data_IF_861086604346
#
_entry.id   IF_861086604346
#
_cell.length_a   1.000
_cell.length_b   1.000
_cell.length_c   1.000
_cell.angle_alpha   90.00
_cell.angle_beta   90.00
_cell.angle_gamma   90.00
#
_symmetry.space_group_name_H-M   'P 1'
#
loop_
_entity.id
_entity.type
_entity.pdbx_description
1 polymer ?
#
# COMPACT_ATOMS: atom_id res chain seq x y z
N UNK A 1 -7.99 15.13 1.79
CA UNK A 1 -7.45 13.98 1.90
C UNK A 1 -6.31 13.79 2.78
N UNK A 2 -5.47 14.39 2.61
CA UNK A 2 -4.17 15.13 3.92
C UNK A 2 -4.66 15.71 5.08
N UNK A 3 -4.66 15.75 5.96
CA UNK A 3 -4.82 15.94 7.06
C UNK A 3 -6.32 15.31 7.70
N UNK A 4 -6.65 14.50 6.88
CA UNK A 4 -8.04 13.81 7.09
C UNK A 4 -7.22 12.98 8.22
N UNK A 5 -8.34 12.87 9.44
CA UNK A 5 -7.99 12.14 10.79
C UNK A 5 -9.76 11.64 11.07
N UNK A 6 -9.16 10.23 11.49
CA UNK A 6 -10.45 8.68 11.49
C UNK A 6 -10.26 7.85 12.20
N UNK A 7 -10.71 7.08 12.69
CA UNK A 7 -10.40 5.99 13.74
C UNK A 7 -10.35 4.88 13.05
N UNK A 8 -9.26 4.25 13.98
CA UNK A 8 -8.75 2.70 13.07
C UNK A 8 -10.63 1.87 12.32
N UNK A 9 -10.28 1.26 11.04
CA UNK A 9 -11.76 1.12 10.17
C UNK A 9 -11.24 -0.42 9.80
N UNK A 10 -12.06 -0.97 9.30
CA UNK A 10 -11.87 -2.03 9.19
C UNK A 10 -12.38 -1.83 7.23
N UNK A 11 -11.54 -3.63 6.76
CA UNK A 11 -11.93 -3.13 4.99
C UNK A 11 -13.36 -2.88 4.47
N UNK A 12 -13.85 -2.40 3.91
CA UNK A 12 -14.85 -1.57 3.17
C UNK A 12 -15.49 -0.36 4.03
N UNK A 13 -15.42 0.11 5.12
CA UNK A 13 -15.41 1.18 5.72
C UNK A 13 -15.23 2.33 5.31
N UNK A 14 -15.64 3.29 5.50
CA UNK A 14 -16.02 4.82 4.64
C UNK A 14 -14.54 5.24 6.03
N UNK A 15 -13.66 5.70 5.02
CA UNK A 15 -12.71 6.85 5.76
C UNK A 15 -13.27 7.87 6.47
N UNK A 16 -13.84 8.73 6.01
CA UNK A 16 -14.74 9.95 6.73
C UNK A 16 -15.83 10.13 5.65
N UNK A 17 -16.83 11.00 6.47
CA UNK A 17 -17.88 11.10 5.82
C UNK A 17 -18.12 12.03 4.57
N UNK A 18 -17.58 12.85 4.47
CA UNK A 18 -16.95 13.87 3.82
C UNK A 18 -16.17 13.13 2.48
N UNK A 19 -15.83 12.07 2.46
CA UNK A 19 -14.71 11.72 2.04
C UNK A 19 -15.34 10.19 1.29
N UNK A 20 -15.44 10.18 -0.01
CA UNK A 20 -16.11 9.03 -1.19
C UNK A 20 -14.61 8.19 -0.83
N UNK A 21 -14.48 7.71 0.27
CA UNK A 21 -13.43 7.07 0.45
C UNK A 21 -13.67 5.71 1.26
N UNK A 22 -13.48 4.45 0.67
CA UNK A 22 -13.50 3.31 1.67
C UNK A 22 -12.14 2.52 1.83
N UNK A 23 -11.67 1.91 3.25
CA UNK A 23 -10.18 1.16 3.43
C UNK A 23 -10.63 -0.05 3.11
N UNK A 24 -9.71 -0.38 1.99
CA UNK A 24 -9.15 -1.63 1.33
C UNK A 24 -8.19 -2.21 2.29
N UNK A 25 -7.25 -1.84 2.51
CA UNK A 25 -6.19 -2.56 3.46
C UNK A 25 -5.49 -1.52 3.70
N UNK A 26 -4.18 -2.50 4.44
CA UNK A 26 -3.14 -1.59 4.70
C UNK A 26 -2.42 -2.25 5.81
N UNK A 27 -1.21 -1.78 6.63
CA UNK A 27 -0.30 -2.16 7.45
C UNK A 27 0.52 -0.96 8.44
N UNK A 28 1.28 -1.90 9.18
CA UNK A 28 2.46 -1.00 10.07
C UNK A 28 3.66 -0.76 8.97
N UNK A 29 4.29 0.26 9.74
CA UNK A 29 5.27 0.14 8.37
C UNK A 29 6.64 -0.72 9.88
N UNK A 30 7.54 -0.30 8.44
CA UNK A 30 9.24 -1.00 9.38
C UNK A 30 9.86 0.18 8.58
N UNK A 31 11.02 0.46 9.31
CA UNK A 31 12.24 1.07 8.53
C UNK A 31 12.89 0.79 9.47
N UNK A 32 14.37 0.55 8.48
CA UNK A 32 15.74 0.17 8.92
C UNK A 32 15.71 -1.28 9.77
N UNK A 33 14.82 -1.98 9.80
CA UNK A 33 14.55 -3.51 10.71
C UNK A 33 13.49 -3.27 11.87
N UNK A 34 13.28 -2.28 12.08
CA UNK A 34 12.07 -1.86 13.19
C UNK A 34 10.71 -1.34 12.88
N UNK A 35 9.91 -1.68 13.85
CA UNK A 35 8.63 -1.56 13.48
C UNK A 35 8.17 0.17 13.78
N UNK A 36 7.36 0.81 12.72
CA UNK A 36 7.69 2.63 13.02
C UNK A 36 5.99 2.05 13.35
N UNK A 37 5.92 1.74 14.78
CA UNK A 37 4.50 1.44 15.57
C UNK A 37 3.38 2.95 15.52
N UNK A 38 4.08 3.93 15.05
CA UNK A 38 3.19 5.20 14.95
C UNK A 38 2.76 5.75 13.44
N UNK A 39 3.05 5.08 12.50
CA UNK A 39 2.78 5.14 11.02
C UNK A 39 2.77 3.87 10.57
N UNK A 40 1.70 3.89 9.30
CA UNK A 40 0.90 3.30 9.16
C UNK A 40 0.81 3.20 7.33
N UNK A 41 0.75 2.54 6.70
CA UNK A 41 0.38 2.88 5.51
C UNK A 41 -1.06 2.33 4.97
N UNK A 42 -1.78 2.73 4.06
CA UNK A 42 -3.29 2.48 3.61
C UNK A 42 -3.28 2.11 2.27
N UNK A 43 -4.42 1.29 1.78
CA UNK A 43 -5.29 1.35 0.38
C UNK A 43 -6.09 1.67 0.62
N UNK A 44 -7.00 3.08 -0.30
CA UNK A 44 -7.93 3.13 -0.12
C UNK A 44 -8.67 3.06 -1.92
N UNK A 45 -10.36 2.69 -1.99
CA UNK A 45 -11.03 3.08 -2.92
C UNK A 45 -11.66 4.20 -2.93
N UNK A 46 -11.61 4.99 -4.03
CA UNK A 46 -12.30 6.45 -4.04
C UNK A 46 -12.59 6.56 -5.39
N UNK A 47 -14.24 5.61 -5.30
CA UNK A 47 -14.95 5.48 -6.71
C UNK A 47 -14.12 4.89 -7.69
N UNK A 48 -14.03 3.91 -7.36
CA UNK A 48 -12.92 3.04 -7.95
C UNK A 48 -11.93 3.49 -8.81
N UNK A 49 -11.47 4.36 -7.83
CA UNK A 49 -9.81 4.92 -7.72
C UNK A 49 -8.91 4.88 -6.40
N UNK A 50 -7.88 3.89 -6.71
CA UNK A 50 -7.02 3.55 -5.55
C UNK A 50 -5.84 4.77 -5.50
N UNK A 51 -5.69 4.98 -4.48
CA UNK A 51 -5.31 5.64 -3.56
C UNK A 51 -4.34 4.91 -2.28
N UNK A 52 -3.11 5.27 -2.63
CA UNK A 52 -2.12 5.13 -1.56
C UNK A 52 -1.89 6.30 -0.34
N UNK A 53 -2.20 5.77 0.67
CA UNK A 53 -1.73 6.99 2.07
C UNK A 53 -0.91 6.58 2.94
N UNK A 54 -0.35 7.68 3.29
CA UNK A 54 0.63 7.47 4.14
C UNK A 54 -0.09 7.75 5.64
N UNK A 55 0.47 7.65 6.92
CA UNK A 55 -0.52 7.54 7.93
C UNK A 55 0.31 7.92 9.45
N UNK A 56 -0.17 8.88 10.62
CA UNK A 56 0.05 8.82 11.27
C UNK A 56 -0.48 8.26 12.57
N UNK A 57 -0.09 7.06 13.23
CA UNK A 57 -0.92 6.66 14.20
C UNK A 57 -1.06 7.32 15.78
N UNK A 58 -1.80 7.64 16.26
CA UNK A 58 -1.75 8.58 17.97
C UNK A 58 -2.94 8.12 18.60
N UNK A 59 -2.32 7.40 19.79
CA UNK A 59 -3.55 6.84 20.87
C UNK A 59 -4.76 8.12 21.11
N UNK A 60 -5.88 7.81 21.09
CA UNK A 60 -6.95 8.29 21.49
C UNK A 60 -7.51 8.74 22.61
N UNK A 61 -8.18 9.69 23.48
CA UNK A 61 -8.40 9.29 25.17
C UNK A 61 -9.05 8.47 25.33
N UNK A 62 -9.81 7.23 24.67
CA UNK A 62 -10.76 6.30 24.70
C UNK A 62 -9.51 5.25 24.59
N UNK A 63 -8.14 4.98 24.73
CA UNK A 63 -7.59 3.86 24.52
C UNK A 63 -7.12 3.46 22.95
N UNK A 64 -8.07 3.69 21.59
CA UNK A 64 -8.30 3.59 20.74
C UNK A 64 -7.43 4.38 20.05
N UNK A 65 -6.77 3.62 18.61
CA UNK A 65 -6.16 4.62 17.40
C UNK A 65 -7.22 5.51 16.44
N UNK A 66 -6.42 6.93 16.52
CA UNK A 66 -6.51 7.67 15.26
C UNK A 66 -5.54 7.46 14.65
N UNK A 67 -6.14 7.64 13.07
CA UNK A 67 -5.36 7.38 11.98
C UNK A 67 -5.28 8.86 11.64
N UNK A 68 -4.22 9.79 10.79
CA UNK A 68 -4.37 10.83 10.18
C UNK A 68 -3.58 10.60 9.23
N UNK A 69 -4.07 11.15 7.74
CA UNK A 69 -3.73 10.73 6.42
C UNK A 69 -2.46 12.06 6.77
N UNK A 70 -1.44 11.87 6.32
CA UNK A 70 0.06 12.95 6.42
C UNK A 70 0.24 12.99 4.49
N UNK A 71 0.36 12.28 4.25
CA UNK A 71 0.21 12.21 2.96
C UNK A 71 -0.55 10.78 1.64
N UNK A 72 -0.74 11.17 0.65
CA UNK A 72 -1.48 10.94 -0.19
C UNK A 72 -1.45 10.33 -1.64
N UNK A 73 -1.07 9.28 -2.47
CA UNK A 73 -0.73 9.08 -3.62
C UNK A 73 -1.77 8.37 -4.81
N UNK A 74 -2.65 9.09 -5.31
CA UNK A 74 -3.26 8.75 -6.77
C UNK A 74 -2.60 7.32 -7.43
N UNK A 75 -2.66 6.25 -7.07
CA UNK A 75 -2.71 5.00 -7.96
C UNK A 75 -2.73 5.34 -9.68
N UNK A 76 -1.70 4.86 -10.20
CA UNK A 76 -2.09 5.15 -11.72
C UNK A 76 -3.00 3.56 -11.88
N UNK A 77 -4.52 4.05 -13.01
CA UNK A 77 -5.75 2.87 -12.65
C UNK A 77 -4.80 1.67 -12.97
N UNK A 78 -5.57 0.82 -12.40
CA UNK A 78 -5.78 -0.60 -12.70
C UNK A 78 -7.01 -1.50 -12.71
N UNK A 79 -7.12 -2.66 -13.33
CA UNK A 79 -8.72 -2.99 -13.32
C UNK A 79 -8.34 -4.00 -11.80
N UNK A 80 -9.01 -3.65 -10.67
CA UNK A 80 -9.24 -4.18 -9.48
C UNK A 80 -11.02 -5.03 -9.90
N UNK A 81 -10.44 -6.35 -9.74
CA UNK A 81 -11.68 -7.38 -9.53
C UNK A 81 -11.22 -8.03 -8.67
N UNK A 82 -12.66 -9.06 -7.70
CA UNK A 82 -12.02 -9.49 -7.07
C UNK A 82 -11.17 -10.60 -6.73
N UNK A 83 -10.42 -10.86 -5.39
CA UNK A 83 -9.18 -12.05 -6.08
C UNK A 83 -9.91 -13.76 -6.60
N UNK A 84 -10.89 -13.73 -6.24
CA UNK A 84 -11.72 -14.96 -7.12
C UNK A 84 -11.80 -14.65 -9.03
N UNK A 85 -11.52 -13.36 -9.00
CA UNK A 85 -12.01 -13.18 -10.35
C UNK A 85 -10.81 -12.30 -11.23
N UNK A 86 -9.45 -12.03 -10.80
CA UNK A 86 -8.51 -11.09 -11.08
C UNK A 86 -8.15 -11.78 -11.87
N UNK A 87 -7.97 -11.45 -13.43
CA UNK A 87 -7.13 -12.36 -14.28
C UNK A 87 -5.59 -11.84 -13.89
N UNK A 88 -4.43 -12.60 -14.13
CA UNK A 88 -3.51 -13.03 -13.47
C UNK A 88 -2.66 -11.40 -13.94
N UNK A 89 -3.12 -10.80 -14.77
CA UNK A 89 -1.89 -10.17 -15.34
C UNK A 89 -1.80 -8.44 -14.56
N UNK A 90 -2.38 -7.84 -13.48
CA UNK A 90 -2.68 -6.79 -12.52
C UNK A 90 -2.87 -6.76 -11.70
N UNK A 91 -1.77 -7.19 -10.26
CA UNK A 91 -1.87 -6.92 -9.28
C UNK A 91 -0.89 -5.95 -8.26
N UNK A 92 -1.90 -5.24 -7.15
CA UNK A 92 -1.03 -4.63 -6.13
C UNK A 92 -0.47 -5.93 -5.02
N UNK A 93 0.73 -5.46 -5.19
CA UNK A 93 1.85 -6.08 -3.92
C UNK A 93 2.50 -5.53 -2.71
N UNK A 94 2.51 -6.27 -1.82
CA UNK A 94 3.02 -5.46 -0.79
C UNK A 94 4.19 -6.25 0.09
N UNK A 95 5.09 -5.76 0.54
CA UNK A 95 6.11 -6.98 1.39
C UNK A 95 6.06 -7.90 1.48
N UNK A 96 6.72 -8.85 1.31
CA UNK A 96 6.27 -10.47 1.27
C UNK A 96 6.54 -11.29 0.04
N UNK A 97 6.11 -10.77 -0.73
CA UNK A 97 5.33 -10.85 -2.21
C UNK A 97 6.99 -10.41 -3.08
N UNK A 98 7.50 -9.26 -2.73
CA UNK A 98 9.04 -8.54 -3.52
C UNK A 98 9.22 -8.52 -2.64
N UNK A 99 10.75 -8.30 -3.30
CA UNK A 99 12.20 -8.04 -2.80
C UNK A 99 12.57 -6.35 -3.93
N UNK A 100 13.16 -5.84 -2.60
CA UNK A 100 14.25 -4.67 -3.16
C UNK A 100 15.59 -4.48 -2.64
N UNK A 101 15.92 -4.46 -3.93
CA UNK A 101 17.71 -5.05 -3.69
C UNK A 101 18.00 -6.35 -3.43
N UNK A 102 17.37 -7.35 -3.85
CA UNK A 102 17.11 -8.27 -2.90
C UNK A 102 16.83 -8.65 -1.62
N UNK A 103 16.48 -7.63 -0.68
CA UNK A 103 15.60 -7.75 0.62
C UNK A 103 14.47 -7.42 0.56
N UNK A 104 14.15 -8.38 1.70
CA UNK A 104 12.68 -8.80 1.95
C UNK A 104 12.01 -7.72 3.34
N UNK A 105 13.35 -6.81 3.68
CA UNK A 105 13.02 -6.24 5.29
C UNK A 105 12.56 -5.01 4.80
N UNK A 106 12.29 -4.53 3.47
CA UNK A 106 11.72 -3.21 2.98
C UNK A 106 10.50 -3.08 3.17
N UNK A 107 9.85 -1.58 3.33
CA UNK A 107 8.41 -1.57 3.18
C UNK A 107 8.03 -0.98 2.44
N UNK A 108 7.64 -1.32 1.14
CA UNK A 108 7.15 -0.66 0.10
C UNK A 108 6.09 -1.52 -0.91
N UNK A 109 5.32 -0.93 -1.69
CA UNK A 109 3.87 -0.82 -2.51
C UNK A 109 4.92 -0.90 -3.79
N UNK A 110 4.27 -1.98 -4.87
CA UNK A 110 4.18 -2.39 -5.83
C UNK A 110 3.40 -2.52 -6.67
N UNK A 111 3.22 -1.94 -7.58
CA UNK A 111 2.36 -2.32 -8.71
C UNK A 111 3.36 -3.29 -9.66
N UNK A 112 2.33 -4.46 -10.21
CA UNK A 112 2.78 -5.73 -10.82
C UNK A 112 1.78 -6.19 -12.11
N UNK A 113 2.79 -7.12 -13.12
CA UNK A 113 1.67 -7.28 -13.79
C UNK A 113 2.24 -8.96 -13.86
N UNK A 114 1.89 -10.08 -13.75
CA UNK A 114 2.53 -11.40 -13.75
C UNK A 114 2.58 -12.10 -15.22
N UNK A 115 1.23 -11.55 -15.75
CA UNK A 115 0.69 -12.76 -16.88
C UNK A 115 0.80 -13.66 -16.82
N UNK A 116 1.27 -14.89 -17.09
CA UNK A 116 2.02 -15.96 -17.17
C UNK A 116 2.76 -16.41 -16.28
N UNK A 117 3.83 -15.31 -16.04
CA UNK A 117 4.71 -15.80 -15.02
C UNK A 117 4.41 -15.68 -13.75
N UNK A 118 5.19 -16.75 -13.14
CA UNK A 118 5.71 -16.52 -11.51
C UNK A 118 6.34 -15.59 -10.48
N UNK A 119 7.48 -14.87 -11.80
CA UNK A 119 8.11 -14.51 -11.00
C UNK A 119 8.35 -12.80 -12.29
N UNK A 120 8.11 -11.49 -11.62
CA UNK A 120 8.21 -10.27 -12.41
C UNK A 120 9.50 -9.33 -11.60
N UNK A 121 9.94 -8.39 -12.60
CA UNK A 121 10.67 -7.25 -11.90
C UNK A 121 10.31 -6.61 -12.86
N UNK A 122 11.38 -5.33 -12.64
CA UNK A 122 11.18 -3.97 -13.21
C UNK A 122 11.30 -3.62 -14.79
N UNK A 123 11.86 -5.01 -15.56
CA UNK A 123 11.28 -5.15 -16.83
C UNK A 123 10.32 -5.94 -17.43
N UNK A 124 10.02 -6.84 -16.29
CA UNK A 124 9.33 -7.97 -16.86
C UNK A 124 7.70 -7.87 -16.42
N UNK A 125 7.58 -7.08 -15.65
CA UNK A 125 6.22 -6.85 -14.83
C UNK A 125 5.80 -5.87 -13.70
N UNK A 126 6.68 -4.88 -13.04
CA UNK A 126 6.99 -4.52 -11.70
C UNK A 126 6.62 -2.98 -12.64
N UNK A 127 5.46 -2.35 -12.78
CA UNK A 127 5.38 -0.84 -13.47
C UNK A 127 5.85 0.18 -12.36
N UNK A 128 4.97 0.08 -11.02
CA UNK A 128 5.38 1.57 -10.26
C UNK A 128 5.42 0.60 -8.41
N UNK A 129 6.45 1.40 -8.15
CA UNK A 129 6.59 1.09 -7.01
C UNK A 129 7.19 2.60 -5.74
N UNK A 130 6.55 2.23 -4.72
CA UNK A 130 6.75 3.40 -3.86
C UNK A 130 6.95 3.00 -2.43
N UNK A 131 7.88 3.75 -1.91
CA UNK A 131 8.31 3.40 -0.36
C UNK A 131 7.92 4.75 0.39
N UNK A 132 8.31 4.86 1.63
CA UNK A 132 7.49 5.84 2.73
C UNK A 132 8.65 6.39 3.29
N UNK A 133 8.90 7.74 3.28
CA UNK A 133 9.75 8.77 4.15
C UNK A 133 9.06 9.09 5.14
N UNK A 134 8.93 8.04 6.20
CA UNK A 134 8.35 8.84 7.52
C UNK A 134 8.85 9.92 7.93
N UNK A 135 10.47 10.25 7.93
CA UNK A 135 11.01 11.21 8.59
C UNK A 135 10.23 12.49 7.95
N UNK A 136 10.15 12.62 6.54
CA UNK A 136 9.69 13.73 6.03
C UNK A 136 8.26 13.78 5.90
N UNK A 137 8.01 12.61 6.28
CA UNK A 137 5.55 12.65 6.09
C UNK A 137 5.66 12.03 4.16
N UNK A 138 6.43 11.70 3.54
CA UNK A 138 6.19 11.30 2.29
C UNK A 138 6.01 9.69 1.39
N UNK A 139 4.93 9.79 1.02
CA UNK A 139 5.47 8.65 -0.05
C UNK A 139 6.57 9.05 -1.15
N UNK A 140 7.05 7.86 -1.31
CA UNK A 140 8.75 8.34 -1.90
C UNK A 140 8.08 7.57 -3.62
N UNK A 141 8.83 7.48 -5.08
CA UNK A 141 8.53 6.57 -5.71
C UNK A 141 9.94 6.68 -5.85
N UNK A 142 9.85 4.39 -5.97
CA UNK A 142 11.11 3.94 -5.84
C UNK A 142 11.40 3.22 -7.59
N UNK A 143 12.24 3.12 -7.46
CA UNK A 143 13.35 2.66 -9.25
C UNK A 143 12.75 1.38 -9.31
N UNK A 144 11.83 1.36 -10.64
CA UNK A 144 11.52 -0.33 -10.25
C UNK A 144 12.28 -1.59 -11.22
N UNK A 145 13.33 -1.12 -11.53
CA UNK A 145 14.81 -2.15 -12.01
C UNK A 145 15.24 -2.80 -10.72
N UNK A 146 15.16 -2.33 -9.26
CA UNK A 146 15.62 -2.39 -7.85
C UNK A 146 14.70 -3.97 -7.33
N UNK A 147 13.69 -4.08 -7.92
CA UNK A 147 12.19 -4.68 -7.09
C UNK A 147 12.39 -5.85 -8.66
N UNK A 148 11.91 -7.37 -7.32
CA UNK A 148 11.87 -8.60 -7.78
C UNK A 148 10.72 -9.29 -7.48
N UNK A 149 9.42 -9.50 -7.78
CA UNK A 149 8.32 -9.82 -6.82
C UNK A 149 8.24 -11.42 -6.89
N UNK A 150 7.82 -12.89 -6.79
CA UNK A 150 7.18 -13.69 -6.65
C UNK A 150 5.74 -13.81 -6.88
N UNK A 151 4.86 -14.84 -7.38
CA UNK A 151 3.55 -14.51 -7.33
C UNK A 151 3.25 -15.41 -6.02
N UNK A 152 2.50 -14.43 -5.01
CA UNK A 152 2.09 -15.05 -3.77
C UNK A 152 1.15 -16.67 -4.41
N UNK A 153 2.11 -17.77 -3.66
CA UNK A 153 1.12 -19.28 -3.76
C UNK A 153 -0.10 -18.53 -3.69
N UNK A 154 -1.04 -19.42 -3.92
CA UNK A 154 -2.56 -19.60 -4.31
C UNK A 154 -2.92 -20.19 -2.77
N UNK A 155 -3.41 -19.60 -1.90
CA UNK A 155 -3.57 -19.99 -0.21
C UNK A 155 -4.71 -21.04 -0.55
#
# INVERSE_FOLDING_TARGET
MVGTQYSAQRPGDRVAPHLSCVVEGGGVLWVDGQSADDWSFGTFDCRGRAVLVLQKITPNANGGKTKQIVDSLLMPRFERRPESQRPSSLQFLVMGECALDGSRDNFFVALGRYGKRNRIDGRTGVQHAWGFDVKQGRIVPLPTERIACDRPDPA
#
